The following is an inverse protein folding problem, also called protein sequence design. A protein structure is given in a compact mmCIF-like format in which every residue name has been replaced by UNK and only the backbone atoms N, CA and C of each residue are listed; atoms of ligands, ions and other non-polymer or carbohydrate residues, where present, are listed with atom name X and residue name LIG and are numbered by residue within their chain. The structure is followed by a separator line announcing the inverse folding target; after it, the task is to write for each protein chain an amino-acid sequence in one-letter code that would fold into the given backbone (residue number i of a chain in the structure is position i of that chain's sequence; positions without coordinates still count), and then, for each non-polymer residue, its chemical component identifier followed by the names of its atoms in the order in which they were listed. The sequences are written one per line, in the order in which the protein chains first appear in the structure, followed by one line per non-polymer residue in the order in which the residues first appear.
data_IF_337221568118
#
_entry.id   IF_337221568118
#
_cell.length_a   1.000
_cell.length_b   1.000
_cell.length_c   1.000
_cell.angle_alpha   90.00
_cell.angle_beta   90.00
_cell.angle_gamma   90.00
#
_symmetry.space_group_name_H-M   'P 1'
#
loop_
_entity.id
_entity.type
_entity.pdbx_description
1 polymer ?
#
# COMPACT_ATOMS: atom_id res chain seq x y z
N UNK A 1 2.76 12.06 -3.46
CA UNK A 1 4.11 10.97 -3.86
C UNK A 1 3.49 9.61 -4.14
N UNK A 2 2.88 8.90 -3.84
CA UNK A 2 2.11 7.69 -4.32
C UNK A 2 1.62 7.85 -5.47
N UNK A 3 0.78 8.76 -6.08
CA UNK A 3 0.20 8.95 -6.82
C UNK A 3 1.63 9.29 -8.07
N UNK A 4 2.43 10.10 -7.87
CA UNK A 4 3.41 10.56 -8.86
C UNK A 4 4.11 9.53 -8.95
N UNK A 5 4.50 8.58 -8.46
CA UNK A 5 5.12 7.15 -8.59
C UNK A 5 4.68 6.15 -9.24
N UNK A 6 3.14 5.98 -9.04
CA UNK A 6 2.13 5.11 -9.85
C UNK A 6 2.37 5.85 -11.57
N UNK A 7 1.92 7.07 -11.46
CA UNK A 7 1.92 7.33 -12.77
C UNK A 7 3.19 7.51 -13.31
N UNK A 8 4.45 7.89 -12.85
CA UNK A 8 5.56 8.05 -14.23
C UNK A 8 5.68 7.11 -14.27
N UNK A 9 6.13 7.96 -15.80
CA UNK A 9 6.81 6.95 -16.98
C UNK A 9 8.71 6.45 -16.45
N UNK A 10 9.07 5.66 -17.39
CA UNK A 10 10.62 5.38 -17.22
C UNK A 10 11.23 6.07 -18.50
N UNK A 11 13.04 6.69 -18.10
CA UNK A 11 13.37 7.19 -19.44
C UNK A 11 14.84 7.09 -19.21
N UNK A 12 15.09 6.18 -19.76
CA UNK A 12 17.44 5.78 -19.63
C UNK A 12 17.97 6.59 -20.78
N UNK A 13 17.44 7.60 -21.09
CA UNK A 13 18.01 8.99 -22.06
C UNK A 13 18.62 9.49 -21.09
N UNK A 14 19.79 10.81 -22.15
CA UNK A 14 19.77 11.73 -21.07
C UNK A 14 19.39 12.71 -21.15
N UNK A 15 18.77 13.11 -19.86
CA UNK A 15 17.73 14.32 -19.59
C UNK A 15 18.16 15.66 -19.87
N UNK A 16 17.10 16.23 -20.18
CA UNK A 16 18.03 17.83 -20.46
C UNK A 16 16.35 19.07 -20.11
N UNK A 17 16.45 19.65 -19.30
CA UNK A 17 15.16 20.80 -19.27
C UNK A 17 14.45 20.15 -18.02
N UNK A 18 13.42 21.09 -17.82
CA UNK A 18 12.52 20.83 -17.08
C UNK A 18 11.16 19.97 -16.82
N UNK A 19 10.16 20.08 -15.98
CA UNK A 19 8.77 19.14 -16.48
C UNK A 19 8.67 17.80 -16.37
N UNK A 20 10.15 16.88 -15.85
CA UNK A 20 10.16 15.94 -15.75
C UNK A 20 9.52 15.51 -14.42
N UNK A 21 8.83 13.93 -14.66
CA UNK A 21 7.89 13.20 -14.17
C UNK A 21 9.14 12.46 -13.03
N UNK A 22 8.52 11.79 -12.28
CA UNK A 22 9.39 11.49 -11.03
C UNK A 22 10.23 9.87 -11.47
N UNK A 23 9.52 9.32 -12.68
CA UNK A 23 10.13 7.81 -13.14
C UNK A 23 11.19 8.21 -13.81
N UNK A 24 10.97 9.35 -14.78
CA UNK A 24 11.78 9.67 -15.64
C UNK A 24 13.23 10.01 -14.87
N UNK A 25 12.93 11.17 -13.66
CA UNK A 25 13.83 11.56 -13.07
C UNK A 25 14.85 10.57 -12.63
N UNK A 26 14.46 9.63 -11.87
CA UNK A 26 14.78 8.46 -10.96
C UNK A 26 15.27 7.41 -12.47
N UNK A 27 15.41 6.82 -13.46
CA UNK A 27 15.62 6.17 -14.46
C UNK A 27 16.79 6.52 -15.69
N UNK A 28 16.41 8.18 -15.53
CA UNK A 28 17.67 8.63 -16.42
C UNK A 28 19.18 8.43 -16.50
N UNK A 29 19.89 9.25 -17.39
CA UNK A 29 21.69 8.88 -17.19
C UNK A 29 21.72 10.49 -17.06
N UNK A 30 22.59 10.89 -16.83
CA UNK A 30 23.08 11.96 -16.25
C UNK A 30 23.02 13.28 -17.14
N UNK A 31 22.68 13.88 -17.00
CA UNK A 31 22.27 15.30 -17.69
C UNK A 31 22.99 15.96 -18.64
N UNK A 32 23.13 16.36 -19.35
CA UNK A 32 23.71 17.22 -20.40
C UNK A 32 24.10 18.65 -19.91
N UNK A 33 22.95 18.83 -18.64
CA UNK A 33 23.11 20.19 -18.38
C UNK A 33 24.08 20.68 -16.91
N UNK A 34 24.46 21.79 -16.56
CA UNK A 34 25.18 22.11 -15.48
C UNK A 34 24.04 21.59 -14.05
N UNK A 35 23.21 22.19 -14.51
CA UNK A 35 21.82 22.46 -13.53
C UNK A 35 20.87 20.72 -13.30
N UNK A 36 21.31 19.87 -13.96
CA UNK A 36 20.34 18.41 -14.26
C UNK A 36 19.32 18.88 -14.93
N UNK A 37 18.32 17.96 -15.26
CA UNK A 37 16.95 17.96 -15.77
C UNK A 37 16.04 18.59 -14.20
N UNK A 38 15.23 18.99 -14.73
CA UNK A 38 14.25 19.98 -13.57
C UNK A 38 12.81 19.19 -13.33
N UNK A 39 12.55 18.98 -12.07
CA UNK A 39 11.36 17.93 -12.03
C UNK A 39 9.79 18.79 -12.37
N UNK A 40 9.18 18.65 -12.51
CA UNK A 40 7.92 19.05 -12.43
C UNK A 40 6.92 20.04 -11.53
N UNK A 41 7.08 19.47 -10.37
CA UNK A 41 6.78 19.59 -8.92
C UNK A 41 7.73 19.12 -7.80
N UNK A 42 7.85 19.72 -6.69
CA UNK A 42 8.62 19.50 -5.68
C UNK A 42 7.68 18.00 -4.92
N UNK A 43 6.82 17.32 -5.48
CA UNK A 43 6.30 16.24 -5.08
C UNK A 43 6.65 15.38 -6.31
N UNK A 44 7.09 15.66 -7.51
CA UNK A 44 7.79 14.81 -8.32
C UNK A 44 9.39 14.68 -8.13
N UNK A 45 9.95 15.64 -7.75
CA UNK A 45 10.93 15.81 -7.01
C UNK A 45 11.21 14.50 -6.00
N UNK A 46 10.77 14.93 -4.86
CA UNK A 46 10.66 13.89 -3.85
C UNK A 46 10.63 12.52 -4.21
N UNK A 47 9.15 12.36 -4.93
CA UNK A 47 9.12 10.90 -5.49
C UNK A 47 10.18 10.30 -6.25
N UNK A 48 10.40 11.19 -7.05
CA UNK A 48 12.22 10.70 -7.67
C UNK A 48 13.46 9.86 -6.89
N UNK A 49 13.39 11.07 -5.64
CA UNK A 49 14.24 10.75 -4.88
C UNK A 49 13.70 9.50 -4.30
N UNK A 50 12.63 8.92 -3.86
CA UNK A 50 12.59 7.92 -3.18
C UNK A 50 12.30 6.95 -4.24
N UNK A 51 11.90 6.84 -5.24
CA UNK A 51 12.36 6.15 -6.30
C UNK A 51 14.19 5.56 -6.78
N UNK A 52 14.59 6.35 -6.84
CA UNK A 52 16.13 6.46 -7.18
C UNK A 52 16.21 5.68 -5.76
N UNK A 53 16.31 5.89 -5.07
CA UNK A 53 16.89 5.20 -3.39
C UNK A 53 16.10 3.91 -3.34
N UNK A 54 15.24 3.37 -3.66
CA UNK A 54 14.76 2.05 -3.69
C UNK A 54 14.92 1.41 -4.85
N UNK A 55 15.61 2.29 -6.07
CA UNK A 55 16.43 1.63 -7.62
C UNK A 55 17.21 0.56 -7.30
N UNK A 56 17.44 -0.76 -7.43
CA UNK A 56 18.78 -1.99 -7.47
C UNK A 56 19.96 -0.50 -7.66
N UNK A 57 19.83 -0.07 -8.40
CA UNK A 57 21.33 0.06 -9.35
C UNK A 57 21.02 1.61 -9.08
N UNK A 58 20.14 2.16 -8.48
CA UNK A 58 19.83 3.68 -7.98
C UNK A 58 21.06 4.39 -7.18
N UNK A 59 21.55 5.25 -7.71
CA UNK A 59 22.58 5.92 -7.06
C UNK A 59 22.50 7.65 -7.45
N UNK A 60 22.89 8.41 -6.24
CA UNK A 60 22.87 9.79 -6.13
C UNK A 60 24.57 10.40 -6.43
N UNK A 61 24.57 11.32 -7.15
CA UNK A 61 26.21 12.43 -6.90
C UNK A 61 25.54 13.41 -6.28
N UNK A 62 26.21 13.81 -5.18
CA UNK A 62 26.40 14.28 -4.32
C UNK A 62 28.31 15.06 -4.24
N UNK A 63 28.05 16.78 -3.85
CA UNK A 63 29.20 17.05 -3.21
C UNK A 63 29.67 16.52 -2.05
N UNK A 64 31.15 16.15 -1.77
CA UNK A 64 31.92 15.76 -0.81
C UNK A 64 31.18 16.65 0.90
N UNK A 65 30.80 17.62 0.55
CA UNK A 65 29.83 18.44 1.85
C UNK A 65 28.44 18.08 2.16
N UNK A 66 27.96 17.36 0.89
CA UNK A 66 26.17 17.15 1.03
C UNK A 66 25.88 15.74 0.91
N UNK A 67 27.19 14.63 1.55
CA UNK A 67 26.89 13.32 1.31
C UNK A 67 25.46 12.54 2.35
N UNK A 68 25.89 13.08 3.46
CA UNK A 68 25.11 13.15 4.38
C UNK A 68 23.82 13.70 4.22
N UNK A 69 23.57 15.30 3.56
CA UNK A 69 22.54 15.65 3.32
C UNK A 69 21.57 15.06 2.07
N UNK A 70 22.45 14.34 0.88
CA UNK A 70 21.58 13.74 0.32
C UNK A 70 20.80 12.07 0.91
N UNK A 71 22.10 11.71 1.44
CA UNK A 71 21.84 10.38 2.25
C UNK A 71 19.97 10.66 3.27
N UNK A 72 20.32 11.85 3.82
CA UNK A 72 19.00 11.95 5.12
C UNK A 72 18.14 12.00 3.89
N UNK A 73 18.09 13.02 2.96
CA UNK A 73 17.34 13.55 1.92
C UNK A 73 16.07 11.91 1.81
N UNK A 74 17.09 11.15 1.12
CA UNK A 74 16.71 9.78 0.50
C UNK A 74 16.24 8.88 1.40
N UNK A 75 16.87 8.73 2.60
CA UNK A 75 16.06 8.12 3.65
C UNK A 75 14.77 8.70 4.09
N UNK A 76 14.70 9.89 3.93
CA UNK A 76 13.60 10.47 4.66
C UNK A 76 12.08 10.59 3.30
N UNK A 77 12.67 10.57 2.24
CA UNK A 77 11.55 10.04 1.24
C UNK A 77 11.15 8.69 1.31
N UNK A 78 11.99 7.81 1.17
CA UNK A 78 11.76 6.34 1.24
C UNK A 78 10.16 6.41 2.46
N UNK A 79 10.79 6.88 3.35
CA UNK A 79 10.29 6.45 4.81
C UNK A 79 9.14 7.06 4.73
N UNK A 80 8.68 8.60 4.08
CA UNK A 80 7.35 9.01 3.92
C UNK A 80 6.49 8.19 2.87
N UNK A 81 7.18 7.48 1.93
CA UNK A 81 7.20 6.73 0.83
C UNK A 81 5.90 5.80 1.72
N UNK A 82 7.04 4.41 2.08
CA UNK A 82 6.81 3.41 2.81
C UNK A 82 5.32 3.74 3.67
N UNK A 83 5.61 4.73 4.70
CA UNK A 83 4.98 4.92 5.86
C UNK A 83 2.96 5.51 4.88
N UNK A 84 3.30 6.61 3.75
CA UNK A 84 1.50 6.60 3.69
C UNK A 84 1.40 4.83 2.37
N UNK A 85 2.23 4.18 2.12
CA UNK A 85 1.63 3.01 1.67
C UNK A 85 1.06 2.10 2.64
N UNK A 86 1.81 2.02 3.66
CA UNK A 86 1.39 1.07 5.02
C UNK A 86 -0.40 1.66 5.43
N UNK A 87 -0.03 3.29 5.55
CA UNK A 87 -1.68 3.90 6.04
C UNK A 87 -2.38 3.22 4.91
N UNK A 88 -2.25 3.14 3.50
CA UNK A 88 -3.28 3.05 2.30
C UNK A 88 -3.47 1.64 2.56
N UNK A 89 -2.75 0.29 2.94
CA UNK A 89 -2.56 -1.12 3.35
C UNK A 89 -3.76 -0.89 4.54
N UNK A 90 -3.62 -0.81 5.32
CA UNK A 90 -4.35 -0.42 6.43
C UNK A 90 -5.57 -0.49 6.34
N UNK A 91 -6.33 1.24 6.03
CA UNK A 91 -7.60 1.48 6.13
C UNK A 91 -8.01 0.40 4.75
N UNK A 92 -7.42 0.20 3.84
CA UNK A 92 -8.14 -0.54 2.48
C UNK A 92 -8.37 -2.23 3.65
N UNK A 93 -7.50 -2.72 4.11
CA UNK A 93 -7.94 -3.92 4.56
C UNK A 93 -9.16 -3.88 5.90
N UNK A 94 -8.83 -2.80 6.75
CA UNK A 94 -9.99 -2.57 7.80
C UNK A 94 -10.96 -2.30 7.53
N UNK A 95 -11.47 -1.51 6.53
CA UNK A 95 -12.53 -1.35 5.52
C UNK A 95 -13.02 -2.46 4.90
N UNK A 96 -12.71 -3.88 4.75
CA UNK A 96 -12.98 -4.51 4.19
C UNK A 96 -13.52 -5.56 4.84
N UNK A 97 -12.60 -5.91 5.91
CA UNK A 97 -12.84 -6.68 7.69
C UNK A 97 -14.03 -6.34 8.20
N UNK A 98 -14.32 -5.33 8.66
CA UNK A 98 -15.51 -3.94 9.17
C UNK A 98 -16.62 -4.71 8.00
N UNK A 99 -16.56 -4.88 7.24
CA UNK A 99 -18.07 -5.05 6.36
C UNK A 99 -17.92 -6.74 6.34
N UNK A 100 -16.92 -7.86 6.97
CA UNK A 100 -17.44 -8.57 7.50
C UNK A 100 -17.74 -8.98 8.50
N UNK A 101 -17.12 -8.16 9.23
CA UNK A 101 -17.96 -8.12 11.09
C UNK A 101 -19.35 -7.95 10.53
N UNK A 102 -19.81 -6.55 9.96
CA UNK A 102 -21.06 -6.53 10.06
C UNK A 102 -22.24 -7.21 9.24
N UNK A 103 -21.56 -8.49 8.24
CA UNK A 103 -22.26 -9.47 7.24
C UNK A 103 -22.20 -10.55 8.86
N UNK A 104 -21.49 -10.95 9.37
CA UNK A 104 -21.36 -11.73 10.51
C UNK A 104 -22.19 -11.80 10.96
N UNK A 105 -22.57 -10.40 12.43
CA UNK A 105 -22.97 -10.09 13.05
C UNK A 105 -24.69 -10.74 12.83
N UNK A 106 -24.87 -10.42 11.16
CA UNK A 106 -26.33 -10.40 10.59
C UNK A 106 -27.13 -11.94 10.38
N UNK A 107 -25.49 -12.67 10.71
CA UNK A 107 -26.23 -14.37 10.18
C UNK A 107 -26.98 -14.80 11.78
N UNK A 108 -28.34 -15.33 11.47
CA UNK A 108 -28.90 -15.45 12.52
C UNK A 108 -28.60 -17.12 12.80
N UNK A 109 -28.25 -17.73 13.76
CA UNK A 109 -27.84 -18.81 13.96
C UNK A 109 -29.49 -19.77 14.03
N UNK A 110 -30.24 -19.97 13.18
CA UNK A 110 -31.35 -21.42 12.90
C UNK A 110 -30.89 -22.43 13.65
N UNK A 111 -30.51 -22.45 14.96
CA UNK A 111 -30.56 -23.80 15.73
C UNK A 111 -31.98 -24.87 14.89
N UNK A 112 -31.60 -25.52 14.44
CA UNK A 112 -32.83 -26.52 14.53
C UNK A 112 -32.99 -27.81 15.67
N UNK A 113 -33.47 -26.62 16.17
CA UNK A 113 -33.56 -27.70 17.46
C UNK A 113 -34.55 -28.66 17.29
N UNK A 114 -34.78 -29.46 16.66
CA UNK A 114 -35.51 -30.85 16.47
C UNK A 114 -35.40 -31.26 18.11
N UNK A 115 -36.29 -30.78 18.86
CA UNK A 115 -37.27 -31.41 20.16
C UNK A 115 -37.43 -32.88 20.11
N UNK A 116 -36.49 -33.61 19.96
CA UNK A 116 -36.98 -35.11 19.92
C UNK A 116 -38.15 -35.58 20.93
N UNK A 117 -38.74 -35.75 20.13
CA UNK A 117 -39.99 -36.28 20.55
C UNK A 117 -40.16 -37.95 21.16
N UNK A 118 -39.79 -37.62 22.57
CA UNK A 118 -39.86 -39.36 23.17
C UNK A 118 -41.03 -39.45 22.69
N UNK A 119 -41.74 -40.51 22.21
CA UNK A 119 -42.78 -41.11 22.08
C UNK A 119 -42.93 -42.16 22.94
N UNK A 120 -43.62 -41.83 24.10
CA UNK A 120 -44.04 -42.81 25.17
C UNK A 120 -45.54 -43.16 25.35
N UNK A 121 -46.04 -43.40 24.18
CA UNK A 121 -47.56 -44.16 24.30
C UNK A 121 -47.36 -45.71 24.40
N UNK A 122 -47.60 -46.04 25.74
CA UNK A 122 -47.92 -48.01 26.06
C UNK A 122 -48.63 -47.85 27.24
N UNK A 123 -49.94 -47.23 26.64
CA UNK A 123 -51.23 -47.71 27.54
C UNK A 123 -50.79 -49.46 28.38
N UNK A 124 -50.36 -49.69 29.22
CA UNK A 124 -51.07 -50.80 29.91
C UNK A 124 -52.43 -51.14 30.25
N UNK A 125 -53.22 -51.95 30.09
CA UNK A 125 -54.36 -52.49 30.26
C UNK A 125 -54.36 -52.78 32.11
N UNK A 126 -55.98 -52.36 32.33
CA UNK A 126 -55.92 -52.57 33.72
C UNK A 126 -56.78 -53.79 33.60
N UNK A 127 -55.63 -54.89 34.78
CA UNK A 127 -56.37 -56.02 35.18
C UNK A 127 -57.39 -55.98 36.55
N UNK A 128 -58.67 -56.13 36.68
CA UNK A 128 -59.52 -56.38 37.08
C UNK A 128 -59.32 -58.41 38.02
N UNK A 129 -59.43 -58.58 38.88
CA UNK A 129 -60.27 -59.05 39.79
C UNK A 129 -59.07 -59.24 41.28
#
# INVERSE_FOLDING_TARGET
MIDKIKNSTTNTAVLAGNDKDAGTLATGTNANDANGAGAATNADLAAAVALKAMTKSGKFSAAAGDVEAVKAAAVTAVNKVLGILDLIIRKTVSSNLNKIREAVKGIQYSETTAEATESSTTTQPASTK
#
